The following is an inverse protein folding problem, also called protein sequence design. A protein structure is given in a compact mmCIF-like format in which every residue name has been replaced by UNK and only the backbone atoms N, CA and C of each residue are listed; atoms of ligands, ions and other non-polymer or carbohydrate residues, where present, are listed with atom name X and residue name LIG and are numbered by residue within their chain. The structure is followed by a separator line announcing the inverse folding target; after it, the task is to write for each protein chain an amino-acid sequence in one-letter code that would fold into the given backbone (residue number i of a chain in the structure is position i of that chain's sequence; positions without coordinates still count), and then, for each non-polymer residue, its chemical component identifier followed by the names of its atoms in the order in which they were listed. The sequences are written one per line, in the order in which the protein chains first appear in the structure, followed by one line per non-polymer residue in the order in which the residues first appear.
data_IF_682147286893
#
_entry.id   IF_682147286893
#
_cell.length_a   1.000
_cell.length_b   1.000
_cell.length_c   1.000
_cell.angle_alpha   90.00
_cell.angle_beta   90.00
_cell.angle_gamma   90.00
#
_symmetry.space_group_name_H-M   'P 1'
#
loop_
_entity.id
_entity.type
_entity.pdbx_description
1 polymer ?
#
# COMPACT_ATOMS: atom_id res chain seq x y z
N UNK A 1 7.04 14.00 -4.16
CA UNK A 1 5.64 13.93 -4.51
C UNK A 1 5.42 12.54 -4.17
N UNK A 2 3.43 12.90 -3.69
CA UNK A 2 3.50 11.19 -3.37
C UNK A 2 2.44 10.24 -4.62
N UNK A 3 3.21 9.02 -4.63
CA UNK A 3 2.92 8.11 -5.34
C UNK A 3 1.76 7.42 -5.60
N UNK A 4 1.07 7.48 -4.24
CA UNK A 4 0.04 6.53 -4.29
C UNK A 4 -0.06 6.61 -2.33
N UNK A 5 -1.64 6.68 -2.18
CA UNK A 5 -2.42 6.74 -1.08
C UNK A 5 -3.22 5.04 -0.74
N UNK A 6 -2.35 4.39 -0.06
CA UNK A 6 -3.34 3.04 0.08
C UNK A 6 -4.23 3.17 1.88
N UNK A 7 -5.41 2.59 1.72
CA UNK A 7 -6.17 2.38 3.41
C UNK A 7 -6.36 1.05 3.06
N UNK A 8 -6.01 0.38 3.98
CA UNK A 8 -6.35 -1.30 4.33
C UNK A 8 -6.84 -1.14 5.92
N UNK A 9 -7.70 -2.18 5.40
CA UNK A 9 -8.58 -2.64 6.90
C UNK A 9 -7.48 -3.77 7.78
N UNK A 10 -7.99 -4.33 8.51
CA UNK A 10 -7.08 -5.71 9.50
C UNK A 10 -6.93 -6.68 8.37
N UNK A 11 -8.26 -6.56 7.39
CA UNK A 11 -8.43 -8.35 6.87
C UNK A 11 -8.08 -8.22 5.26
N UNK A 12 -7.25 -7.11 5.22
CA UNK A 12 -6.32 -6.90 4.25
C UNK A 12 -7.22 -6.70 2.86
N UNK A 13 -8.79 -6.08 2.86
CA UNK A 13 -9.60 -5.23 1.79
C UNK A 13 -8.85 -3.89 2.05
N UNK A 14 -8.46 -3.62 0.39
CA UNK A 14 -7.95 -1.72 1.04
C UNK A 14 -9.34 -1.48 0.44
N UNK A 15 -9.35 -0.28 1.35
CA UNK A 15 -11.53 0.42 1.07
C UNK A 15 -10.87 1.33 0.34
N UNK A 16 -9.54 2.07 0.04
CA UNK A 16 -9.18 2.65 -0.46
C UNK A 16 -7.63 2.46 -1.55
N UNK A 17 -8.07 3.05 -2.92
CA UNK A 17 -6.19 2.56 -3.22
C UNK A 17 -6.39 3.56 -4.39
N UNK A 18 -5.67 4.96 -4.16
CA UNK A 18 -5.39 6.06 -5.12
C UNK A 18 -3.95 6.41 -5.43
N UNK A 19 -3.59 5.76 -6.98
CA UNK A 19 -2.44 6.16 -7.52
C UNK A 19 -2.53 7.72 -8.60
N UNK A 20 -1.36 8.22 -8.24
CA UNK A 20 -1.05 9.70 -8.54
C UNK A 20 -0.15 9.58 -9.60
N UNK A 21 0.51 8.77 -9.95
CA UNK A 21 1.19 8.07 -11.23
C UNK A 21 0.65 7.66 -12.47
N UNK A 22 0.47 8.12 -13.48
CA UNK A 22 -0.13 7.48 -14.59
C UNK A 22 0.37 6.11 -14.96
N UNK A 23 1.48 5.72 -14.52
CA UNK A 23 2.73 4.99 -15.67
C UNK A 23 2.37 3.31 -14.70
N UNK A 24 1.35 3.82 -14.03
CA UNK A 24 1.25 1.97 -13.52
C UNK A 24 0.34 1.37 -14.11
N UNK A 25 0.31 0.42 -14.92
CA UNK A 25 -1.20 -0.45 -14.93
C UNK A 25 -1.70 -1.14 -14.08
N UNK A 26 -2.88 -1.45 -14.70
CA UNK A 26 -3.65 -2.17 -12.98
C UNK A 26 -3.56 -3.42 -12.47
N UNK A 27 -2.89 -4.13 -12.89
CA UNK A 27 -2.37 -5.30 -12.39
C UNK A 27 -1.01 -4.85 -12.15
N UNK A 28 -0.28 -3.66 -12.16
CA UNK A 28 0.85 -3.15 -11.37
C UNK A 28 0.18 -2.98 -9.78
N UNK A 29 -0.83 -1.97 -10.16
CA UNK A 29 -1.53 -1.03 -8.78
C UNK A 29 -2.18 -2.18 -7.69
N UNK A 30 -2.46 -3.54 -8.33
CA UNK A 30 -2.74 -4.98 -7.66
C UNK A 30 -1.87 -5.54 -7.01
N UNK A 31 -0.54 -5.56 -7.69
CA UNK A 31 0.67 -6.25 -7.29
C UNK A 31 1.32 -5.27 -6.01
N UNK A 32 1.56 -3.60 -6.06
CA UNK A 32 1.97 -2.80 -4.94
C UNK A 32 0.75 -2.73 -4.00
N UNK A 33 -0.33 -2.75 -4.34
CA UNK A 33 -1.28 -3.16 -3.13
C UNK A 33 -1.44 -4.70 -2.08
N UNK A 34 -1.16 -5.58 -2.81
CA UNK A 34 -0.61 -7.00 -2.17
C UNK A 34 0.44 -6.71 -1.45
N UNK A 35 1.48 -6.36 -1.87
CA UNK A 35 3.00 -6.30 -1.16
C UNK A 35 3.13 -5.21 -0.32
N UNK A 36 2.40 -4.04 -0.13
CA UNK A 36 2.19 -3.35 0.86
C UNK A 36 1.22 -4.00 2.16
N UNK A 37 0.27 -4.70 1.60
CA UNK A 37 -0.13 -5.50 2.45
C UNK A 37 0.25 -6.57 3.41
N UNK A 38 1.12 -7.22 2.51
CA UNK A 38 2.28 -8.35 3.24
C UNK A 38 3.34 -7.64 4.47
N UNK A 39 3.86 -6.35 3.65
CA UNK A 39 4.50 -5.70 4.36
C UNK A 39 4.47 -5.31 5.53
N UNK A 40 3.18 -4.32 5.59
CA UNK A 40 2.51 -3.67 6.62
C UNK A 40 1.46 -4.64 7.60
N UNK A 41 1.28 -5.80 6.90
CA UNK A 41 0.83 -6.59 8.43
C UNK A 41 2.10 -7.93 8.68
N UNK A 42 3.16 -8.07 8.54
CA UNK A 42 3.88 -8.63 9.81
C UNK A 42 3.49 -8.52 11.14
N UNK A 43 3.54 -9.20 11.86
CA UNK A 43 3.06 -9.46 13.23
C UNK A 43 4.87 -9.31 13.88
N UNK A 44 4.17 -8.25 14.89
CA UNK A 44 5.72 -7.93 15.68
C UNK A 44 5.56 -6.66 16.70
N UNK A 45 5.40 -5.77 15.24
CA UNK A 45 5.07 -4.22 15.84
C UNK A 45 3.84 -3.80 16.14
N UNK A 46 3.61 -3.19 17.32
CA UNK A 46 1.71 -2.40 17.35
C UNK A 46 1.78 -1.37 15.96
N UNK A 47 0.76 -2.33 14.94
CA UNK A 47 1.19 -1.11 13.79
C UNK A 47 0.77 0.41 14.00
N UNK A 48 1.70 1.22 13.90
CA UNK A 48 1.21 2.69 13.85
C UNK A 48 0.69 3.29 12.97
N UNK A 49 -0.39 3.96 12.84
CA UNK A 49 -1.63 4.18 12.61
C UNK A 49 -1.48 4.93 10.78
N UNK A 50 -0.21 5.04 10.55
CA UNK A 50 0.43 5.52 9.23
C UNK A 50 1.73 4.89 9.15
N UNK A 51 1.93 4.91 8.07
CA UNK A 51 3.28 3.91 8.07
C UNK A 51 3.46 4.66 6.57
N UNK A 52 4.80 5.22 6.23
CA UNK A 52 5.18 5.53 4.98
C UNK A 52 6.11 4.69 4.33
N UNK A 53 5.72 4.17 3.45
CA UNK A 53 7.22 3.24 3.02
C UNK A 53 7.64 4.17 1.74
N UNK A 54 9.36 3.83 1.60
CA UNK A 54 9.86 4.54 0.73
C UNK A 54 10.35 3.44 -0.23
N UNK A 55 9.04 3.46 -1.46
CA UNK A 55 9.73 2.24 -2.43
C UNK A 55 10.71 3.05 -3.89
N UNK A 56 11.45 2.46 -3.59
CA UNK A 56 12.49 2.36 -5.12
C UNK A 56 11.96 1.66 -6.35
N UNK A 57 11.43 2.38 -7.46
CA UNK A 57 11.25 1.78 -8.74
C UNK A 57 12.55 3.07 -9.10
#
# INVERSE_FOLDING_TARGET
WVKAIIIFNNHGKSWLSKFYQTDYSEDTEQQIIKEMFHLVSRKGEKFPRRRIVNWRI
#
